data_IF_955469186262
#
_entry.id   IF_955469186262
#
_cell.length_a   1.000
_cell.length_b   1.000
_cell.length_c   1.000
_cell.angle_alpha   90.00
_cell.angle_beta   90.00
_cell.angle_gamma   90.00
#
_symmetry.space_group_name_H-M   'P 1'
#
loop_
_entity.id
_entity.type
_entity.pdbx_description
1 polymer ?
#
# COMPACT_ATOMS: atom_id res chain seq x y z
N UNK A 1 19.75 -55.37 -25.82
CA UNK A 1 20.07 -54.95 -24.52
C UNK A 1 20.93 -54.35 -24.56
N UNK A 2 20.42 -52.61 -25.07
CA UNK A 2 20.85 -51.97 -25.90
C UNK A 2 21.41 -50.17 -24.72
N UNK A 3 22.88 -50.11 -24.57
CA UNK A 3 23.90 -48.94 -24.70
C UNK A 3 23.68 -47.90 -23.47
N UNK A 4 24.91 -47.69 -22.80
CA UNK A 4 25.63 -46.82 -22.50
C UNK A 4 25.41 -45.41 -23.71
N UNK A 5 25.66 -43.73 -22.72
CA UNK A 5 26.07 -42.33 -23.53
C UNK A 5 24.92 -41.81 -23.68
N UNK A 6 24.41 -40.58 -23.94
CA UNK A 6 24.64 -39.49 -24.16
C UNK A 6 23.77 -37.99 -23.70
N UNK A 7 24.52 -36.83 -22.91
CA UNK A 7 23.43 -36.06 -23.33
C UNK A 7 22.50 -35.28 -22.58
N UNK A 8 22.85 -34.56 -21.08
CA UNK A 8 22.91 -32.96 -21.49
C UNK A 8 21.68 -32.51 -22.39
N UNK A 9 21.09 -31.18 -22.26
CA UNK A 9 20.58 -30.27 -23.05
C UNK A 9 18.81 -30.79 -23.15
N UNK A 10 17.76 -30.58 -22.52
CA UNK A 10 17.07 -29.45 -22.55
C UNK A 10 16.02 -28.73 -21.81
N UNK A 11 16.24 -27.13 -21.06
CA UNK A 11 16.45 -26.06 -20.29
C UNK A 11 16.22 -25.38 -21.28
N UNK A 12 14.80 -25.39 -22.55
CA UNK A 12 14.61 -24.49 -23.12
C UNK A 12 13.31 -24.51 -23.15
N UNK A 13 11.60 -23.72 -23.83
CA UNK A 13 10.42 -23.94 -24.21
C UNK A 13 9.67 -24.18 -23.47
N UNK A 14 9.48 -23.63 -21.97
CA UNK A 14 7.96 -23.36 -21.17
C UNK A 14 8.14 -21.68 -20.80
N UNK A 15 8.49 -20.85 -21.78
CA UNK A 15 8.12 -19.46 -21.53
C UNK A 15 7.40 -19.44 -22.81
N UNK A 16 6.73 -18.26 -21.98
CA UNK A 16 5.13 -18.12 -23.37
C UNK A 16 4.00 -18.82 -23.35
N UNK A 17 3.04 -19.11 -22.47
CA UNK A 17 1.28 -19.17 -22.32
C UNK A 17 0.95 -19.28 -21.08
N UNK A 18 0.25 -18.14 -20.47
CA UNK A 18 -0.20 -18.20 -19.46
C UNK A 18 -1.82 -18.66 -19.37
N UNK A 19 -2.06 -20.14 -20.11
CA UNK A 19 -3.45 -20.78 -19.56
C UNK A 19 -3.01 -21.89 -18.45
N UNK A 20 -3.06 -21.75 -17.52
CA UNK A 20 -3.07 -23.63 -16.94
C UNK A 20 -4.39 -24.27 -16.64
N UNK A 21 -4.18 -25.49 -17.13
CA UNK A 21 -5.60 -26.41 -16.92
C UNK A 21 -5.75 -27.37 -16.13
N UNK A 22 -7.01 -27.44 -14.92
CA UNK A 22 -6.69 -27.84 -13.87
C UNK A 22 -7.64 -29.52 -14.51
N UNK A 23 -6.99 -30.26 -13.62
CA UNK A 23 -7.40 -31.95 -14.18
C UNK A 23 -7.90 -32.37 -12.13
N UNK A 24 -9.51 -32.42 -12.73
CA UNK A 24 -9.99 -33.55 -11.81
C UNK A 24 -11.02 -34.35 -12.27
N UNK A 25 -10.33 -35.50 -12.07
CA UNK A 25 -11.81 -36.46 -12.81
C UNK A 25 -11.61 -36.41 -14.31
N UNK A 26 -12.89 -37.10 -15.16
CA UNK A 26 -12.81 -37.42 -16.09
C UNK A 26 -13.21 -35.99 -17.07
N UNK A 27 -13.07 -34.76 -16.44
CA UNK A 27 -13.00 -33.79 -17.24
C UNK A 27 -11.51 -33.01 -17.18
N UNK A 28 -11.10 -31.84 -17.95
CA UNK A 28 -10.65 -30.70 -18.22
C UNK A 28 -11.14 -29.54 -18.49
N UNK A 29 -10.96 -28.36 -17.63
CA UNK A 29 -11.49 -26.90 -17.43
C UNK A 29 -10.63 -26.11 -17.76
N UNK A 30 -11.06 -24.95 -18.09
CA UNK A 30 -10.38 -23.71 -18.23
C UNK A 30 -10.23 -22.70 -17.29
N UNK A 31 -9.70 -23.03 -16.70
CA UNK A 31 -9.67 -21.54 -15.32
C UNK A 31 -9.97 -20.40 -15.43
N UNK A 32 -9.96 -19.76 -16.93
CA UNK A 32 -10.38 -18.31 -17.20
C UNK A 32 -11.37 -18.55 -17.83
N UNK A 33 -12.51 -19.10 -18.63
CA UNK A 33 -13.96 -19.52 -19.10
C UNK A 33 -14.47 -20.39 -18.31
N UNK A 34 -13.94 -21.30 -17.49
CA UNK A 34 -14.85 -21.97 -17.05
C UNK A 34 -15.59 -23.16 -17.81
N UNK A 35 -15.30 -23.35 -18.65
CA UNK A 35 -15.66 -24.28 -20.16
C UNK A 35 -15.10 -25.21 -19.48
N UNK A 36 -16.25 -26.52 -19.11
CA UNK A 36 -15.85 -28.02 -19.53
C UNK A 36 -15.64 -29.10 -20.55
N UNK A 37 -14.35 -29.92 -20.57
CA UNK A 37 -14.28 -31.00 -21.27
C UNK A 37 -14.08 -32.27 -21.48
N UNK A 38 -14.97 -33.06 -22.29
CA UNK A 38 -14.64 -34.47 -21.55
C UNK A 38 -13.59 -34.95 -22.18
N UNK A 39 -12.95 -36.39 -21.16
CA UNK A 39 -11.86 -36.69 -22.00
C UNK A 39 -12.21 -37.94 -23.47
N UNK A 40 -12.26 -37.60 -24.27
CA UNK A 40 -12.16 -37.66 -25.78
C UNK A 40 -10.72 -37.31 -26.98
N UNK A 41 -10.02 -38.10 -27.38
CA UNK A 41 -9.27 -37.84 -28.51
C UNK A 41 -9.41 -36.03 -29.08
N UNK A 42 -10.50 -36.32 -29.52
CA UNK A 42 -10.89 -35.15 -30.50
C UNK A 42 -11.59 -33.93 -29.82
N UNK A 43 -11.48 -33.69 -28.03
CA UNK A 43 -11.53 -32.99 -27.15
C UNK A 43 -10.07 -32.45 -26.46
N UNK A 44 -8.74 -32.77 -26.90
CA UNK A 44 -7.66 -32.37 -26.41
C UNK A 44 -7.35 -30.94 -27.34
N UNK A 45 -8.29 -31.63 -28.54
CA UNK A 45 -7.41 -30.47 -29.11
C UNK A 45 -8.64 -29.36 -29.24
N UNK A 46 -9.69 -29.44 -29.03
CA UNK A 46 -11.00 -28.27 -28.30
C UNK A 46 -10.44 -27.11 -27.45
N UNK A 47 -10.03 -28.00 -25.98
CA UNK A 47 -9.64 -27.50 -24.98
C UNK A 47 -7.82 -26.85 -25.11
N UNK A 48 -7.10 -26.92 -26.25
CA UNK A 48 -6.43 -26.04 -26.67
C UNK A 48 -6.35 -25.20 -27.51
N UNK A 49 -7.90 -25.27 -28.34
CA UNK A 49 -8.08 -24.36 -29.33
C UNK A 49 -8.60 -23.41 -28.34
N UNK A 50 -9.45 -23.42 -27.03
CA UNK A 50 -10.26 -22.64 -26.18
C UNK A 50 -9.14 -22.11 -25.84
N UNK A 51 -7.52 -22.61 -25.00
CA UNK A 51 -7.05 -22.05 -24.58
C UNK A 51 -5.60 -20.76 -25.51
N UNK A 52 -5.82 -21.03 -26.90
CA UNK A 52 -5.39 -20.38 -27.53
C UNK A 52 -6.54 -19.24 -27.89
N UNK A 53 -7.23 -19.12 -28.07
CA UNK A 53 -8.65 -18.00 -28.66
C UNK A 53 -8.46 -17.12 -27.38
N UNK A 54 -7.79 -17.77 -26.12
CA UNK A 54 -8.49 -16.80 -25.02
C UNK A 54 -6.69 -16.12 -24.82
N UNK A 55 -5.71 -16.77 -24.88
CA UNK A 55 -4.49 -16.26 -25.29
C UNK A 55 -3.79 -15.13 -26.39
N UNK A 56 -4.83 -15.15 -27.63
CA UNK A 56 -5.09 -14.60 -28.52
C UNK A 56 -5.26 -13.08 -28.38
N UNK A 57 -6.82 -13.25 -27.32
CA UNK A 57 -7.41 -12.42 -27.03
C UNK A 57 -6.87 -11.39 -25.82
N UNK A 58 -5.88 -11.79 -25.00
CA UNK A 58 -5.13 -11.20 -24.21
C UNK A 58 -3.51 -10.85 -25.15
N UNK A 59 -2.96 -11.40 -25.44
CA UNK A 59 -1.97 -10.52 -26.33
C UNK A 59 -2.62 -9.50 -27.03
N UNK A 60 -3.36 -9.47 -27.82
CA UNK A 60 -3.91 -8.58 -29.08
C UNK A 60 -4.36 -7.32 -27.92
N UNK A 61 -4.51 -7.19 -26.67
CA UNK A 61 -5.20 -6.07 -25.63
C UNK A 61 -4.21 -6.02 -24.82
N UNK A 62 -2.96 -6.16 -24.77
CA UNK A 62 -1.57 -5.61 -24.29
C UNK A 62 -0.33 -5.65 -25.01
N UNK A 63 0.20 -4.94 -26.03
CA UNK A 63 1.43 -4.81 -26.51
C UNK A 63 2.77 -4.88 -25.49
N UNK A 64 3.05 -5.53 -25.56
CA UNK A 64 4.26 -5.84 -24.71
C UNK A 64 5.76 -6.97 -25.44
N UNK A 65 6.96 -6.24 -26.02
CA UNK A 65 8.20 -7.18 -26.78
C UNK A 65 9.05 -8.12 -25.48
N UNK A 66 9.70 -9.02 -25.90
CA UNK A 66 10.25 -9.97 -24.51
C UNK A 66 11.79 -9.50 -24.92
N UNK A 67 12.27 -8.65 -23.29
CA UNK A 67 13.91 -8.15 -23.90
C UNK A 67 14.88 -9.48 -23.85
N UNK A 68 15.99 -9.96 -24.68
CA UNK A 68 16.83 -10.88 -24.43
C UNK A 68 18.29 -11.10 -23.66
N UNK A 69 18.46 -11.85 -22.89
CA UNK A 69 19.24 -12.01 -21.78
C UNK A 69 21.16 -11.45 -22.84
N UNK A 70 21.39 -10.56 -21.38
CA UNK A 70 22.88 -11.08 -21.17
C UNK A 70 23.75 -10.72 -20.03
N UNK A 71 24.60 -11.26 -19.75
CA UNK A 71 25.33 -12.36 -19.28
C UNK A 71 26.12 -11.44 -17.49
N UNK A 72 26.09 -12.30 -16.73
CA UNK A 72 27.23 -11.57 -15.56
C UNK A 72 27.94 -12.64 -15.29
N UNK A 73 29.11 -11.77 -14.83
CA UNK A 73 30.48 -12.01 -14.53
C UNK A 73 30.69 -11.57 -12.56
N UNK A 74 31.13 -12.37 -12.23
CA UNK A 74 31.64 -12.25 -10.80
C UNK A 74 32.62 -11.76 -10.25
N UNK A 75 33.03 -11.02 -9.49
CA UNK A 75 34.52 -10.34 -9.06
C UNK A 75 34.14 -10.27 -7.84
N UNK A 76 35.48 -11.24 -7.41
CA UNK A 76 35.81 -10.70 -5.51
C UNK A 76 36.24 -9.61 -5.07
N UNK A 77 35.78 -8.31 -3.99
CA UNK A 77 36.82 -7.81 -3.35
C UNK A 77 36.76 -7.85 -1.63
N UNK A 78 37.71 -8.19 -1.60
CA UNK A 78 38.26 -8.18 0.39
C UNK A 78 38.18 -6.60 0.91
N UNK A 79 37.40 -6.54 1.95
CA UNK A 79 38.21 -5.13 2.35
C UNK A 79 37.52 -5.46 4.31
N UNK A 80 39.09 -5.27 5.01
CA UNK A 80 38.59 -5.21 6.48
C UNK A 80 38.76 -3.66 6.89
N UNK A 81 37.71 -3.39 7.67
CA UNK A 81 38.29 -1.97 8.65
C UNK A 81 37.68 -2.45 10.20
N UNK A 82 38.39 -1.63 10.87
CA UNK A 82 38.21 -1.68 12.72
C UNK A 82 37.10 -0.43 12.85
N UNK A 83 36.39 -0.90 14.02
CA UNK A 83 35.54 -0.21 15.06
C UNK A 83 36.35 1.13 15.92
N UNK A 84 36.05 1.89 16.38
CA UNK A 84 36.22 2.63 17.93
C UNK A 84 35.08 3.51 18.16
N UNK A 85 34.97 3.63 19.60
CA UNK A 85 34.01 3.83 20.55
C UNK A 85 33.92 5.15 21.05
N UNK A 86 32.87 6.01 21.37
CA UNK A 86 32.75 6.35 22.71
C UNK A 86 31.55 7.51 22.62
N UNK A 87 30.23 7.22 23.43
CA UNK A 87 30.09 7.44 24.63
C UNK A 87 30.21 8.87 25.20
N UNK A 88 28.56 9.67 25.83
CA UNK A 88 28.50 10.36 27.29
C UNK A 88 27.72 12.03 26.73
N UNK A 89 26.84 12.24 27.48
CA UNK A 89 26.05 11.58 28.75
C UNK A 89 25.46 12.96 29.30
N UNK A 90 23.69 12.59 30.00
CA UNK A 90 22.86 13.78 30.48
C UNK A 90 23.04 14.55 31.65
N UNK A 91 22.12 15.71 31.67
CA UNK A 91 21.52 16.07 32.54
C UNK A 91 21.42 17.37 32.14
N UNK A 92 20.22 18.20 32.83
CA UNK A 92 18.87 17.81 33.45
C UNK A 92 18.00 19.14 33.75
N UNK A 93 16.94 19.39 33.51
CA UNK A 93 15.74 19.90 34.69
C UNK A 93 15.57 21.46 34.98
N UNK A 94 14.66 22.46 35.23
CA UNK A 94 13.22 22.29 34.86
C UNK A 94 12.81 24.11 34.75
N UNK A 95 11.88 24.59 34.04
CA UNK A 95 10.71 24.96 35.13
C UNK A 95 9.32 25.15 34.26
N UNK A 96 8.57 25.43 35.81
CA UNK A 96 7.28 26.03 35.96
C UNK A 96 6.06 26.22 34.39
N UNK A 97 4.70 25.72 34.45
CA UNK A 97 3.54 25.69 33.65
C UNK A 97 3.20 27.38 33.94
N UNK A 98 2.51 27.53 32.77
CA UNK A 98 1.02 27.91 32.50
C UNK A 98 0.16 27.83 31.26
N UNK A 99 -0.74 27.89 31.18
CA UNK A 99 -2.20 26.99 31.23
C UNK A 99 -2.13 26.06 29.80
N UNK A 100 -1.74 25.04 29.65
CA UNK A 100 -1.95 24.51 28.40
C UNK A 100 -3.08 23.35 28.95
N UNK A 101 -4.08 23.58 27.70
CA UNK A 101 -5.48 22.59 27.83
C UNK A 101 -5.22 21.28 28.41
N UNK A 102 -6.21 21.60 29.52
CA UNK A 102 -5.97 20.12 30.04
C UNK A 102 -7.40 19.40 29.71
N UNK A 103 -7.83 19.21 28.68
CA UNK A 103 -8.93 19.12 27.56
C UNK A 103 -8.53 17.48 27.50
N UNK A 104 -7.58 16.98 27.07
CA UNK A 104 -6.87 15.82 26.21
C UNK A 104 -6.59 14.46 27.17
N UNK A 105 -6.46 15.09 28.70
CA UNK A 105 -5.72 14.10 29.44
C UNK A 105 -6.71 13.01 29.91
N UNK A 106 -7.61 13.26 30.11
CA UNK A 106 -8.66 12.46 30.48
C UNK A 106 -9.65 11.50 29.25
N UNK A 107 -8.96 10.78 28.59
CA UNK A 107 -9.83 9.78 27.37
C UNK A 107 -8.93 8.82 27.37
N UNK A 108 -7.37 8.80 28.14
CA UNK A 108 -6.94 7.23 28.26
C UNK A 108 -7.50 6.26 29.33
N UNK A 109 -9.01 5.94 29.29
CA UNK A 109 -9.31 5.21 30.52
C UNK A 109 -8.79 3.38 29.71
N UNK A 110 -7.96 3.05 30.05
CA UNK A 110 -7.36 1.72 30.24
C UNK A 110 -8.32 0.82 29.25
N UNK A 111 -7.60 0.98 28.07
CA UNK A 111 -7.90 -0.56 26.89
C UNK A 111 -6.47 -0.62 26.27
N UNK A 112 -5.70 -1.19 26.50
CA UNK A 112 -4.48 -2.52 26.04
C UNK A 112 -3.58 -1.35 25.44
N UNK A 113 -2.32 -0.89 25.85
CA UNK A 113 -1.28 -0.68 25.37
C UNK A 113 -0.42 -0.77 24.37
N UNK A 114 -0.34 -2.29 23.71
CA UNK A 114 0.18 -2.85 23.15
C UNK A 114 -0.61 -2.75 21.42
N UNK A 115 -1.77 -2.57 21.15
CA UNK A 115 -2.58 -3.29 19.96
C UNK A 115 -1.67 -2.45 18.71
N UNK A 116 -1.33 -1.13 18.65
CA UNK A 116 -0.85 -0.34 17.81
C UNK A 116 -1.70 -0.14 16.61
N UNK A 117 -2.91 0.15 17.03
CA UNK A 117 -4.04 0.35 15.89
C UNK A 117 -4.19 1.89 15.27
N UNK A 118 -4.08 1.73 13.97
CA UNK A 118 -4.29 2.98 13.30
C UNK A 118 -5.56 3.46 13.06
N UNK A 119 -6.86 2.10 12.34
CA UNK A 119 -7.83 2.47 12.26
C UNK A 119 -8.67 1.09 12.83
N UNK A 120 -9.89 1.40 12.49
CA UNK A 120 -11.10 0.63 13.26
C UNK A 120 -12.01 0.59 12.32
N UNK A 121 -12.20 -0.29 11.48
CA UNK A 121 -13.62 -0.56 10.94
C UNK A 121 -14.94 -1.50 11.73
N UNK A 122 -16.16 -0.71 12.40
CA UNK A 122 -17.48 -1.41 12.69
C UNK A 122 -18.39 -1.99 11.63
N UNK A 123 -17.97 -1.51 10.50
CA UNK A 123 -19.26 -2.49 10.12
C UNK A 123 -18.01 -2.40 8.13
N UNK A 124 -17.62 -3.71 7.80
CA UNK A 124 -17.17 -4.73 6.98
C UNK A 124 -18.24 -5.01 6.16
N UNK A 125 -18.66 -4.97 5.25
CA UNK A 125 -19.10 -6.10 3.87
C UNK A 125 -18.27 -6.58 3.31
N UNK A 126 -18.17 -7.98 3.62
CA UNK A 126 -17.52 -8.45 2.44
C UNK A 126 -18.42 -8.85 1.22
N UNK A 127 -17.06 -8.36 -0.35
CA UNK A 127 -17.82 -8.71 -1.28
C UNK A 127 -17.03 -9.48 -2.69
N UNK A 128 -17.45 -9.38 -4.07
CA UNK A 128 -16.47 -10.02 -5.05
C UNK A 128 -16.64 -8.63 -5.74
N UNK A 129 -15.43 -8.25 -6.31
CA UNK A 129 -14.81 -7.02 -7.09
C UNK A 129 -15.26 -7.58 -8.41
N UNK A 130 -16.58 -7.14 -9.17
CA UNK A 130 -16.12 -7.53 -10.48
C UNK A 130 -15.79 -6.95 -11.39
N UNK A 131 -15.75 -5.59 -11.24
CA UNK A 131 -14.76 -4.56 -12.52
C UNK A 131 -14.84 -3.12 -11.74
N UNK A 132 -13.67 -2.32 -12.05
CA UNK A 132 -13.38 -0.93 -11.41
C UNK A 132 -13.43 -0.28 -12.97
N UNK A 133 -14.15 0.65 -12.76
CA UNK A 133 -14.24 1.76 -14.14
C UNK A 133 -14.62 3.14 -13.55
N UNK A 134 -14.26 4.35 -14.28
CA UNK A 134 -14.31 5.97 -13.97
C UNK A 134 -13.21 5.98 -13.41
N UNK A 135 -12.00 4.96 -12.99
CA UNK A 135 -11.60 5.17 -11.61
C UNK A 135 -12.29 5.48 -10.38
N UNK A 136 -13.32 5.84 -9.78
CA UNK A 136 -14.09 5.90 -8.93
C UNK A 136 -14.90 5.15 -8.30
N UNK A 137 -15.65 4.03 -9.66
CA UNK A 137 -16.39 3.21 -9.34
C UNK A 137 -16.42 2.04 -9.28
N UNK A 138 -16.63 0.93 -8.76
CA UNK A 138 -16.57 -0.48 -8.80
C UNK A 138 -18.02 -1.20 -8.66
N UNK A 139 -17.81 -2.04 -9.69
CA UNK A 139 -19.05 -3.22 -9.45
C UNK A 139 -18.32 -4.25 -8.75
N UNK A 140 -19.66 -4.70 -7.81
CA UNK A 140 -19.22 -5.74 -6.60
C UNK A 140 -20.58 -6.96 -6.80
N UNK A 141 -20.71 -8.01 -6.31
CA UNK A 141 -21.27 -8.87 -5.44
C UNK A 141 -20.82 -8.93 -3.99
N UNK A 142 -22.46 -8.74 -3.07
CA UNK A 142 -22.52 -9.05 -1.96
C UNK A 142 -22.01 -10.69 -1.58
N UNK A 143 -20.95 -10.76 -0.56
CA UNK A 143 -21.21 -12.00 0.12
C UNK A 143 -22.16 -12.26 1.27
N UNK A 144 -23.20 -13.44 1.21
CA UNK A 144 -24.52 -13.65 1.66
C UNK A 144 -24.04 -13.97 3.73
N UNK A 145 -24.46 -13.25 3.92
CA UNK A 145 -24.51 -12.87 5.62
C UNK A 145 -24.33 -11.62 5.87
N UNK A 146 -23.99 -10.78 5.02
CA UNK A 146 -24.14 -9.32 5.30
C UNK A 146 -25.00 -8.07 5.47
N UNK A 147 -26.21 -8.72 4.66
CA UNK A 147 -27.88 -8.04 4.76
C UNK A 147 -28.85 -8.39 4.91
N UNK A 148 -28.76 -9.35 5.81
CA UNK A 148 -30.16 -9.88 6.29
C UNK A 148 -30.16 -8.94 7.74
N UNK A 149 -30.74 -7.70 7.37
CA UNK A 149 -31.70 -6.92 7.98
C UNK A 149 -32.99 -7.87 8.90
N UNK A 150 -33.32 -8.37 9.98
CA UNK A 150 -33.70 -9.35 10.47
C UNK A 150 -35.18 -9.37 10.11
N UNK A 151 -36.14 -8.65 9.40
CA UNK A 151 -37.30 -8.33 9.15
C UNK A 151 -37.95 -8.12 7.95
N UNK A 152 -37.77 -9.22 6.87
CA UNK A 152 -38.66 -9.68 5.93
C UNK A 152 -38.01 -10.94 5.23
N UNK A 153 -38.96 -12.22 6.23
CA UNK A 153 -38.97 -13.37 5.44
C UNK A 153 -39.75 -13.30 3.92
N UNK A 154 -39.29 -13.11 3.20
CA UNK A 154 -39.80 -13.12 1.81
C UNK A 154 -39.50 -15.14 1.23
N UNK A 155 -40.31 -15.82 1.35
CA UNK A 155 -40.58 -17.43 0.85
C UNK A 155 -40.35 -17.43 -0.87
N UNK A 156 -39.13 -17.46 -1.43
CA UNK A 156 -39.26 -17.95 -2.68
C UNK A 156 -38.27 -18.67 -2.99
N UNK A 157 -38.06 -19.57 -3.10
CA UNK A 157 -37.37 -20.49 -3.93
C UNK A 157 -37.24 -20.34 -5.39
N UNK A 158 -36.14 -19.35 -6.04
CA UNK A 158 -35.30 -19.67 -7.20
C UNK A 158 -34.07 -19.12 -6.50
N UNK A 159 -32.70 -19.95 -6.68
CA UNK A 159 -31.56 -19.45 -6.72
C UNK A 159 -31.17 -18.02 -7.87
N UNK A 160 -31.34 -16.81 -6.45
CA UNK A 160 -31.14 -15.16 -7.10
C UNK A 160 -29.64 -14.82 -7.90
N UNK A 161 -30.23 -14.57 -8.55
CA UNK A 161 -28.91 -14.37 -9.55
C UNK A 161 -27.95 -13.27 -8.28
N UNK A 162 -26.88 -13.62 -7.81
CA UNK A 162 -26.21 -12.26 -6.92
C UNK A 162 -26.50 -10.87 -7.76
N UNK A 163 -27.12 -10.04 -6.84
CA UNK A 163 -27.20 -8.79 -7.32
C UNK A 163 -25.90 -8.25 -7.30
N UNK A 164 -25.84 -7.31 -8.34
CA UNK A 164 -24.57 -6.54 -8.72
C UNK A 164 -24.73 -4.83 -8.10
N UNK A 165 -24.07 -4.68 -7.14
CA UNK A 165 -23.80 -3.47 -6.47
C UNK A 165 -23.01 -2.48 -6.71
N UNK A 166 -23.28 -1.09 -7.21
CA UNK A 166 -22.37 -0.05 -7.63
C UNK A 166 -21.90 0.53 -6.52
N UNK A 167 -20.26 0.50 -5.98
CA UNK A 167 -19.71 1.24 -5.00
C UNK A 167 -18.40 1.85 -5.50
N UNK A 168 -18.40 2.72 -4.23
CA UNK A 168 -17.18 3.84 -4.18
C UNK A 168 -16.00 3.33 -4.19
N UNK A 169 -15.04 3.63 -5.56
CA UNK A 169 -13.54 3.45 -5.40
C UNK A 169 -12.95 4.36 -4.92
N UNK A 170 -12.04 4.61 -3.66
CA UNK A 170 -11.62 5.98 -2.41
C UNK A 170 -10.10 5.89 -3.52
N UNK A 171 -9.85 5.79 -4.49
CA UNK A 171 -8.75 5.66 -5.33
C UNK A 171 -8.74 6.40 -6.10
N UNK A 172 -8.00 6.98 -6.86
CA UNK A 172 -7.51 7.81 -8.30
C UNK A 172 -6.52 7.28 -9.16
N UNK A 173 -5.83 6.33 -8.76
CA UNK A 173 -4.84 5.54 -9.14
C UNK A 173 -4.56 4.35 -9.81
N UNK A 174 -4.31 4.13 -10.71
CA UNK A 174 -4.14 2.75 -11.46
C UNK A 174 -4.78 1.87 -10.87
N UNK A 175 -4.39 1.52 -9.56
CA UNK A 175 -4.59 0.28 -8.84
C UNK A 175 -3.24 -0.81 -9.20
N UNK A 176 -2.50 -0.09 -9.64
CA UNK A 176 -1.74 -1.76 -10.27
C UNK A 176 -1.16 -2.84 -9.18
N UNK A 177 -0.89 -3.86 -9.96
CA UNK A 177 -1.28 -5.22 -9.07
C UNK A 177 -2.23 -5.18 -8.13
N UNK A 178 -3.55 -4.60 -7.92
CA UNK A 178 -4.12 -4.92 -7.01
C UNK A 178 -5.55 -5.71 -7.88
N UNK A 179 -5.75 -5.51 -9.17
CA UNK A 179 -6.27 -5.55 -10.17
C UNK A 179 -6.75 -7.34 -11.16
N UNK A 180 -5.61 -7.68 -10.54
CA UNK A 180 -5.37 -9.02 -11.43
C UNK A 180 -5.93 -9.98 -10.87
N UNK A 181 -6.24 -10.51 -9.81
CA UNK A 181 -7.76 -11.20 -9.63
C UNK A 181 -9.21 -10.86 -9.80
N UNK A 182 -8.95 -10.35 -11.02
CA UNK A 182 -10.92 -9.86 -11.96
C UNK A 182 -10.96 -10.94 -12.64
N UNK A 183 -12.44 -11.26 -12.91
CA UNK A 183 -12.84 -10.53 -12.14
C UNK A 183 -13.21 -11.88 -10.98
N UNK A 184 -13.59 -11.12 -10.00
CA UNK A 184 -14.23 -11.82 -8.42
C UNK A 184 -13.15 -12.03 -7.87
N UNK A 185 -12.34 -10.76 -7.45
CA UNK A 185 -11.28 -10.60 -6.31
C UNK A 185 -11.84 -10.27 -4.95
N UNK A 186 -11.93 -10.81 -3.85
CA UNK A 186 -12.44 -10.70 -2.43
C UNK A 186 -11.64 -9.02 -2.39
N UNK A 187 -12.93 -8.54 -1.47
CA UNK A 187 -12.83 -7.07 -1.35
C UNK A 187 -13.87 -7.11 0.26
N UNK A 188 -13.67 -5.46 0.99
CA UNK A 188 -14.14 -5.62 2.02
C UNK A 188 -14.50 -4.31 1.51
N UNK A 189 -16.21 -4.01 2.38
CA UNK A 189 -16.55 -2.90 1.90
C UNK A 189 -17.00 -1.70 3.10
N UNK A 190 -16.80 -0.78 3.35
CA UNK A 190 -17.21 -0.04 4.86
C UNK A 190 -18.56 0.62 3.54
N UNK A 191 -19.71 0.05 4.81
CA UNK A 191 -21.18 0.67 4.78
C UNK A 191 -21.64 1.83 5.33
N UNK A 192 -21.90 3.09 4.92
CA UNK A 192 -22.68 4.60 5.32
C UNK A 192 -24.23 4.68 5.29
N UNK A 193 -24.48 4.89 6.59
CA UNK A 193 -26.12 4.95 6.67
C UNK A 193 -26.85 6.73 6.43
N UNK A 194 -25.74 7.09 5.82
CA UNK A 194 -25.94 8.62 5.21
C UNK A 194 -27.11 8.30 3.99
N UNK A 195 -28.02 8.80 4.04
CA UNK A 195 -28.84 8.64 2.72
C UNK A 195 -28.99 10.11 1.79
N UNK A 196 -27.61 10.60 2.01
CA UNK A 196 -27.49 11.54 1.21
C UNK A 196 -26.17 11.30 0.63
N UNK A 197 -25.65 9.85 0.60
CA UNK A 197 -24.89 9.33 -0.23
C UNK A 197 -25.13 8.83 -0.98
N UNK A 198 -24.85 9.10 -2.75
CA UNK A 198 -25.31 8.48 -4.33
C UNK A 198 -24.79 6.56 -4.13
N UNK A 199 -23.61 6.50 -3.24
CA UNK A 199 -23.46 5.05 -2.68
C UNK A 199 -22.94 4.80 -1.58
N UNK A 200 -23.62 3.87 -0.81
CA UNK A 200 -23.26 3.48 0.56
C UNK A 200 -22.58 2.75 0.82
N UNK A 201 -21.99 2.05 -0.32
CA UNK A 201 -20.45 1.07 0.09
C UNK A 201 -19.45 2.02 -0.73
N UNK A 202 -18.22 1.79 0.61
CA UNK A 202 -17.01 2.47 0.05
C UNK A 202 -16.03 1.48 -0.18
N UNK A 203 -15.14 0.90 -1.20
CA UNK A 203 -13.98 0.37 -1.29
C UNK A 203 -13.07 0.16 -0.46
N UNK A 204 -13.09 -0.16 0.51
CA UNK A 204 -11.39 0.01 1.85
C UNK A 204 -10.65 -1.03 1.19
N UNK A 205 -10.71 -2.27 1.26
CA UNK A 205 -9.23 -3.31 1.14
C UNK A 205 -9.79 -4.42 -0.18
N UNK A 206 -8.92 -4.65 -0.71
CA UNK A 206 -8.31 -5.56 -2.04
C UNK A 206 -7.82 -7.09 -1.40
N UNK A 207 -8.14 -8.27 -1.47
CA UNK A 207 -7.25 -9.50 -1.50
C UNK A 207 -7.14 -9.91 -2.62
N UNK A 208 -4.94 -9.87 -2.77
CA UNK A 208 -4.73 -10.30 -3.96
C UNK A 208 -3.55 -11.45 -3.21
N UNK A 209 -3.25 -12.73 -4.00
CA UNK A 209 -2.51 -13.39 -3.81
C UNK A 209 -0.89 -13.38 -4.15
N UNK A 210 0.03 -13.15 -3.21
CA UNK A 210 1.28 -12.82 -3.47
C UNK A 210 2.53 -13.55 -3.83
N UNK A 211 1.85 -15.15 -4.56
CA UNK A 211 2.47 -16.09 -4.82
C UNK A 211 2.90 -17.25 -3.75
N UNK A 212 2.06 -16.84 -2.40
CA UNK A 212 2.21 -17.44 -1.22
C UNK A 212 1.28 -17.96 -0.46
N UNK A 213 0.78 -16.58 -0.09
CA UNK A 213 -0.34 -16.38 0.45
C UNK A 213 -1.64 -15.36 0.05
N UNK A 214 -2.57 -15.46 0.38
CA UNK A 214 -3.40 -14.17 -0.06
C UNK A 214 -2.96 -13.34 1.33
N UNK A 215 -2.97 -11.78 0.80
CA UNK A 215 -2.88 -10.18 1.29
C UNK A 215 -3.97 -9.30 1.17
N UNK A 216 -4.09 -9.15 2.31
CA UNK A 216 -5.36 -7.64 2.21
C UNK A 216 -4.48 -6.71 2.14
N UNK A 217 -4.73 -5.40 1.32
CA UNK A 217 -4.41 -4.51 0.58
C UNK A 217 -5.53 -3.15 0.79
N UNK A 218 -4.82 -2.26 1.48
CA UNK A 218 -5.48 -1.15 1.61
C UNK A 218 -6.17 -0.37 0.38
N UNK A 219 -7.29 -0.12 -0.27
CA UNK A 219 -7.53 0.53 -1.20
C UNK A 219 -7.51 2.23 -0.95
N UNK A 220 -8.35 2.38 -0.43
CA UNK A 220 -8.57 3.66 0.33
C UNK A 220 -7.78 4.70 0.67
N UNK A 221 -6.82 5.82 -0.23
CA UNK A 221 -5.94 6.27 -0.53
C UNK A 221 -6.24 7.37 0.75
N UNK A 222 -7.13 8.12 1.00
CA UNK A 222 -7.59 9.00 1.81
C UNK A 222 -7.12 8.46 3.21
N UNK A 223 -7.22 7.47 3.31
CA UNK A 223 -7.68 6.80 5.09
C UNK A 223 -6.22 6.73 5.40
N UNK A 224 -5.34 6.93 4.81
CA UNK A 224 -3.56 7.20 5.49
C UNK A 224 -3.47 8.54 6.05
N UNK A 225 -4.07 9.18 5.75
CA UNK A 225 -3.74 10.74 6.69
C UNK A 225 -4.33 10.51 8.06
N UNK A 226 -5.31 9.57 8.23
CA UNK A 226 -6.65 9.38 9.30
C UNK A 226 -5.54 8.69 9.72
N UNK A 227 -4.91 7.48 9.57
CA UNK A 227 -3.61 6.59 9.89
C UNK A 227 -2.86 6.78 10.69
N UNK A 228 -1.76 7.79 9.41
CA UNK A 228 -0.95 8.84 10.22
C UNK A 228 -0.86 9.35 11.45
N UNK A 229 -2.24 10.38 11.38
CA UNK A 229 -2.66 11.64 12.55
C UNK A 229 -2.64 10.90 13.71
N UNK A 230 -3.55 9.00 14.01
CA UNK A 230 -3.52 8.38 14.67
C UNK A 230 -2.16 8.19 15.37
N UNK A 231 -1.07 7.72 14.20
CA UNK A 231 0.17 7.22 14.98
C UNK A 231 0.80 8.57 15.57
N UNK A 232 0.76 9.51 14.90
CA UNK A 232 1.10 11.02 15.63
C UNK A 232 0.87 11.40 16.69
N UNK A 233 -0.64 11.58 17.02
CA UNK A 233 -1.04 11.44 18.29
C UNK A 233 -0.70 10.56 19.30
N UNK A 234 0.53 9.03 18.97
CA UNK A 234 -0.05 7.93 19.65
C UNK A 234 1.81 8.28 20.00
N UNK A 235 2.56 9.12 19.03
CA UNK A 235 4.05 9.39 19.23
C UNK A 235 4.77 7.75 18.65
N UNK A 236 4.08 7.33 17.71
CA UNK A 236 4.95 5.82 17.64
C UNK A 236 5.89 6.13 16.32
N UNK A 237 5.92 7.27 15.61
CA UNK A 237 6.83 7.17 14.81
C UNK A 237 7.86 7.97 15.30
N UNK A 238 9.05 7.11 15.89
CA UNK A 238 10.37 7.57 16.60
C UNK A 238 11.30 8.78 15.53
N UNK A 239 11.18 8.05 14.66
CA UNK A 239 12.60 8.77 13.97
C UNK A 239 11.81 10.57 13.52
N UNK A 240 10.55 10.99 13.86
CA UNK A 240 10.24 12.66 13.81
C UNK A 240 10.74 12.95 15.03
N UNK A 241 11.36 12.31 16.05
CA UNK A 241 11.13 13.03 17.34
C UNK A 241 10.22 13.65 17.94
N UNK A 242 10.67 14.60 18.94
CA UNK A 242 9.45 15.41 19.41
C UNK A 242 8.79 16.52 19.32
N UNK A 243 7.53 16.29 19.79
CA UNK A 243 7.11 17.67 19.25
C UNK A 243 5.84 17.78 20.21
N UNK A 244 5.13 18.64 20.68
CA UNK A 244 4.29 18.89 21.51
C UNK A 244 2.77 19.17 20.66
N UNK A 245 2.22 19.58 19.40
CA UNK A 245 1.46 19.81 18.62
C UNK A 245 1.60 19.38 17.41
N UNK A 246 0.50 18.82 16.54
CA UNK A 246 0.42 18.40 15.25
C UNK A 246 -0.66 19.64 14.84
N UNK A 247 -0.70 19.84 13.57
CA UNK A 247 -1.57 20.78 12.42
C UNK A 247 -2.04 19.84 11.53
N UNK A 248 -2.96 20.02 10.92
CA UNK A 248 -3.42 19.41 9.80
C UNK A 248 -3.38 20.81 8.73
N UNK A 249 -3.39 20.00 7.27
CA UNK A 249 -3.60 20.49 5.88
C UNK A 249 -3.00 21.80 6.20
N UNK A 250 -1.69 22.15 6.50
CA UNK A 250 -1.26 23.60 6.91
C UNK A 250 -0.74 23.78 5.20
N UNK A 251 -1.29 25.37 4.56
CA UNK A 251 -0.48 25.68 3.77
C UNK A 251 0.58 26.06 4.10
N UNK A 252 1.93 25.79 2.91
CA UNK A 252 3.31 25.84 3.16
C UNK A 252 3.68 26.24 1.71
N UNK A 253 3.27 26.80 0.49
CA UNK A 253 3.37 27.06 -0.82
C UNK A 253 1.92 27.57 -1.47
N UNK A 254 2.35 28.22 -2.69
CA UNK A 254 1.00 28.74 -3.35
C UNK A 254 -0.03 28.39 -2.94
N UNK A 255 -0.03 27.19 -3.90
CA UNK A 255 -1.36 26.26 -4.50
C UNK A 255 -0.81 24.69 -3.25
N UNK A 256 -0.24 24.60 -2.37
CA UNK A 256 -0.02 23.40 -1.62
C UNK A 256 -0.07 23.35 -0.46
N UNK A 257 -0.86 22.20 0.50
CA UNK A 257 -0.79 22.13 1.59
C UNK A 257 -0.38 20.33 1.93
N UNK A 258 0.39 20.85 2.87
CA UNK A 258 1.32 19.48 3.89
C UNK A 258 0.04 18.95 4.51
N UNK A 259 0.29 17.57 4.45
CA UNK A 259 -0.85 16.86 5.53
C UNK A 259 -0.83 17.30 6.85
N UNK A 260 0.45 17.55 7.68
CA UNK A 260 0.48 17.80 8.86
C UNK A 260 1.80 18.30 9.02
N UNK A 261 1.95 19.68 10.16
CA UNK A 261 2.87 20.41 10.79
C UNK A 261 3.13 19.80 12.10
N UNK A 262 4.49 19.24 12.44
CA UNK A 262 4.76 18.88 14.18
C UNK A 262 5.31 20.19 14.50
N UNK A 263 5.00 20.88 15.43
CA UNK A 263 5.76 21.57 16.09
C UNK A 263 6.34 21.20 17.89
N UNK A 264 7.27 21.95 17.80
CA UNK A 264 7.91 22.03 19.39
C UNK A 264 7.99 23.36 20.02
N UNK A 265 7.54 23.58 20.97
CA UNK A 265 8.03 25.33 21.39
C UNK A 265 8.86 24.90 23.06
N UNK A 266 9.62 26.21 22.63
CA UNK A 266 10.12 27.04 24.27
C UNK A 266 9.30 26.76 25.52
N UNK A 267 9.93 27.40 26.92
CA UNK A 267 8.98 27.62 27.43
C UNK A 267 8.20 28.30 27.75
N UNK A 268 8.66 29.74 26.88
CA UNK A 268 7.94 30.94 26.66
C UNK A 268 7.02 30.50 25.65
N UNK A 269 6.82 29.66 25.15
CA UNK A 269 5.46 29.57 24.73
C UNK A 269 5.27 29.20 22.62
N UNK A 270 6.86 29.95 22.16
CA UNK A 270 7.49 30.42 21.42
C UNK A 270 7.45 29.05 20.59
N UNK A 271 7.63 29.07 19.14
CA UNK A 271 7.86 27.46 18.31
C UNK A 271 9.43 27.80 18.33
N UNK A 272 9.83 26.45 18.44
CA UNK A 272 10.93 26.32 18.86
C UNK A 272 11.34 25.34 17.37
N UNK A 273 10.75 24.88 16.95
CA UNK A 273 10.82 23.95 15.85
C UNK A 273 9.68 23.68 14.72
N UNK A 274 9.45 23.90 13.72
CA UNK A 274 8.53 23.07 13.25
C UNK A 274 9.14 21.87 11.84
N UNK A 275 8.26 20.51 11.86
CA UNK A 275 8.50 19.31 11.11
C UNK A 275 7.34 19.07 10.14
N UNK A 276 7.37 19.53 8.93
CA UNK A 276 6.59 19.67 7.68
C UNK A 276 6.81 17.79 7.16
N UNK A 277 5.29 17.80 7.42
CA UNK A 277 4.89 15.79 7.08
C UNK A 277 4.02 15.60 6.47
N UNK A 278 4.90 15.31 4.82
CA UNK A 278 3.64 14.88 3.85
C UNK A 278 3.74 13.35 3.89
N UNK A 279 2.53 12.85 3.75
CA UNK A 279 1.99 11.48 3.47
C UNK A 279 1.60 10.36 1.99
N UNK A 280 1.92 9.41 1.82
CA UNK A 280 1.84 8.92 0.79
C UNK A 280 1.24 7.66 0.69
N UNK A 281 -0.01 7.09 0.27
CA UNK A 281 -0.63 5.73 0.44
C UNK A 281 0.34 4.82 -0.36
N UNK A 282 0.75 4.02 -0.07
CA UNK A 282 1.41 2.85 -0.78
C UNK A 282 0.54 1.59 -0.90
N UNK A 283 0.64 0.62 -2.40
CA UNK A 283 0.20 -0.29 -2.23
C UNK A 283 0.63 -1.24 -3.06
N UNK A 284 1.56 -0.69 -3.85
CA UNK A 284 2.48 -1.79 -4.96
C UNK A 284 3.53 -2.23 -4.46
N UNK A 285 3.88 -3.53 -5.25
CA UNK A 285 4.95 -4.43 -4.39
C UNK A 285 5.37 -4.91 -5.66
N UNK A 286 6.38 -4.90 -5.64
CA UNK A 286 7.50 -5.45 -6.67
C UNK A 286 8.04 -7.09 -5.51
N UNK A 287 7.98 -7.91 -6.57
CA UNK A 287 8.73 -9.18 -6.43
C UNK A 287 10.44 -9.02 -6.41
N UNK A 288 10.42 -9.64 -5.49
CA UNK A 288 12.23 -9.78 -5.50
C UNK A 288 12.33 -11.51 -4.94
N UNK A 289 13.70 -11.61 -5.23
CA UNK A 289 14.06 -13.17 -5.24
C UNK A 289 13.71 -13.81 -3.48
N UNK A 290 14.29 -12.53 -2.63
CA UNK A 290 14.53 -13.47 -1.59
C UNK A 290 13.16 -12.28 -0.85
N UNK A 291 12.97 -10.95 -1.04
CA UNK A 291 11.73 -10.19 -0.33
C UNK A 291 11.20 -9.42 -1.31
N UNK A 292 9.88 -9.30 -0.73
CA UNK A 292 9.06 -8.27 -1.70
C UNK A 292 9.30 -6.24 -0.81
N UNK A 293 9.26 -5.98 -1.80
CA UNK A 293 9.93 -4.22 -2.20
C UNK A 293 8.41 -3.35 -2.53
N UNK A 294 8.12 -2.60 -1.33
CA UNK A 294 6.94 -1.84 -1.63
C UNK A 294 7.37 -0.92 -2.03
N UNK A 295 6.52 -0.39 -3.38
CA UNK A 295 7.18 1.43 -4.28
C UNK A 295 5.99 2.15 -4.36
N UNK A 296 6.24 3.24 -4.31
CA UNK A 296 5.52 4.61 -4.84
C UNK A 296 6.35 5.28 -5.56
N UNK A 297 5.31 5.73 -6.45
CA UNK A 297 4.40 6.12 -7.04
C UNK A 297 4.08 4.30 -7.64
N UNK A 298 3.12 4.11 -8.45
CA UNK A 298 2.27 3.00 -9.27
C UNK A 298 2.05 3.46 -10.71
N UNK A 299 2.24 4.98 -10.74
CA UNK A 299 2.14 4.98 -11.88
C UNK A 299 3.15 6.63 -12.17
N UNK A 300 3.28 7.59 -12.95
CA UNK A 300 3.92 9.01 -13.42
C UNK A 300 2.80 9.98 -12.35
N UNK A 301 3.33 10.57 -11.34
CA UNK A 301 2.43 11.44 -10.78
C UNK A 301 3.40 12.81 -10.52
N UNK A 302 2.59 14.12 -11.29
CA UNK A 302 3.10 14.74 -11.54
C UNK A 302 3.05 15.93 -10.21
N UNK A 303 1.72 15.62 -9.46
CA UNK A 303 0.96 16.18 -8.07
C UNK A 303 2.59 15.49 -6.99
N UNK A 304 2.73 14.46 -6.91
CA UNK A 304 3.70 13.80 -5.99
C UNK A 304 5.00 14.39 -6.10
N UNK A 305 5.17 14.62 -7.61
CA UNK A 305 6.26 15.32 -7.95
C UNK A 305 6.58 16.91 -7.54
N UNK A 306 5.66 17.54 -7.60
CA UNK A 306 4.95 18.82 -7.04
C UNK A 306 5.11 18.82 -5.71
N UNK A 307 4.90 18.33 -5.06
CA UNK A 307 4.56 17.97 -3.63
C UNK A 307 5.93 18.25 -2.91
N UNK A 308 6.85 16.78 -3.24
CA UNK A 308 8.40 16.85 -2.95
C UNK A 308 9.23 17.80 -3.27
N UNK A 309 9.10 18.29 -4.64
CA UNK A 309 10.00 19.33 -4.93
C UNK A 309 10.04 21.08 -4.18
N UNK A 310 8.28 21.11 -4.03
CA UNK A 310 8.13 22.17 -3.25
C UNK A 310 8.32 22.41 -1.38
N UNK A 311 8.19 20.76 -1.47
CA UNK A 311 8.99 20.91 0.44
C UNK A 311 10.64 21.14 0.67
N UNK A 312 11.11 20.56 -0.51
CA UNK A 312 12.37 21.04 -0.40
C UNK A 312 12.96 21.99 -0.70
N UNK A 313 12.15 22.74 -1.35
CA UNK A 313 12.33 24.70 -1.91
C UNK A 313 11.94 25.38 -0.24
N UNK A 314 10.72 24.72 0.28
CA UNK A 314 11.07 25.48 1.55
C UNK A 314 11.41 25.10 2.65
N UNK A 315 12.97 23.88 2.67
CA UNK A 315 13.76 23.61 3.64
C UNK A 315 14.62 23.73 3.24
N UNK A 316 14.91 24.64 1.69
CA UNK A 316 16.24 25.35 1.34
C UNK A 316 15.95 26.99 1.41
N UNK A 317 14.83 27.66 1.13
CA UNK A 317 14.64 28.76 1.66
C UNK A 317 14.59 29.34 2.88
N UNK A 318 13.97 28.56 3.92
CA UNK A 318 14.11 28.83 5.68
C UNK A 318 15.40 27.99 6.50
N UNK A 319 16.32 27.38 5.15
CA UNK A 319 18.16 27.53 5.87
C UNK A 319 18.89 28.09 5.35
N UNK A 320 18.65 29.33 4.67
CA UNK A 320 19.20 30.86 4.31
C UNK A 320 19.37 31.71 5.73
N UNK A 321 19.46 31.20 6.76
CA UNK A 321 19.33 32.04 8.05
C UNK A 321 20.33 32.55 8.45
N UNK A 322 20.78 33.51 8.86
CA UNK A 322 22.09 33.65 9.17
C UNK A 322 23.12 33.10 10.66
N UNK A 323 22.46 32.82 11.48
CA UNK A 323 22.69 31.69 12.33
C UNK A 323 22.37 30.28 12.34
N UNK A 324 22.98 29.30 13.07
CA UNK A 324 22.85 27.90 13.37
C UNK A 324 21.18 27.82 13.74
N UNK A 325 21.03 28.69 14.32
CA UNK A 325 19.93 28.68 15.49
C UNK A 325 18.82 28.98 14.86
N UNK A 326 18.93 29.76 13.55
CA UNK A 326 17.30 30.05 12.98
C UNK A 326 17.28 28.72 11.43
N UNK A 327 18.67 28.76 11.05
CA UNK A 327 18.73 27.24 10.57
C UNK A 327 17.70 25.87 10.93
N UNK A 328 18.29 25.65 11.91
CA UNK A 328 17.89 24.68 12.99
C UNK A 328 16.08 24.72 13.11
N UNK A 329 15.65 25.95 12.37
CA UNK A 329 14.24 25.73 13.06
C UNK A 329 13.18 24.94 11.83
N UNK A 330 13.45 24.38 11.11
CA UNK A 330 12.24 23.48 10.33
C UNK A 330 13.25 22.45 9.51
N UNK A 331 12.23 21.26 9.80
CA UNK A 331 12.74 19.94 9.06
C UNK A 331 11.32 19.51 8.49
N UNK A 332 11.59 18.67 7.51
CA UNK A 332 10.84 17.87 6.67
C UNK A 332 11.05 16.51 6.83
N UNK A 333 9.29 15.48 6.66
CA UNK A 333 9.67 14.45 6.75
C UNK A 333 8.37 14.02 5.70
N UNK A 334 8.40 12.49 4.97
CA UNK A 334 7.40 12.40 3.74
C UNK A 334 7.52 10.66 3.99
N UNK A 335 6.35 10.20 4.58
CA UNK A 335 5.57 9.07 5.25
C UNK A 335 4.92 7.96 4.33
N UNK A 336 5.58 6.88 4.07
CA UNK A 336 5.22 6.21 2.85
C UNK A 336 4.26 5.37 3.60
N UNK A 337 3.46 5.27 3.66
CA UNK A 337 2.31 4.12 4.67
C UNK A 337 2.07 2.98 3.90
N UNK A 338 2.71 1.78 3.70
CA UNK A 338 2.48 0.45 2.91
C UNK A 338 1.58 -0.04 3.79
N UNK A 339 0.21 0.11 3.12
CA UNK A 339 -0.86 -0.64 3.59
C UNK A 339 -1.13 -2.26 2.66
N UNK A 340 -0.30 -2.91 3.56
CA UNK A 340 0.11 -4.32 3.28
C UNK A 340 1.49 -4.86 4.27
N UNK A 341 1.12 -5.79 4.56
CA UNK A 341 1.52 -6.94 5.38
C UNK A 341 2.51 -7.59 5.01
N UNK A 342 2.99 -8.06 3.52
CA UNK A 342 4.18 -8.59 3.10
C UNK A 342 5.39 -8.29 2.08
N UNK A 343 5.59 -7.09 3.00
CA UNK A 343 6.70 -6.41 2.41
C UNK A 343 7.69 -5.84 3.04
N UNK A 344 8.69 -6.21 2.46
CA UNK A 344 10.35 -6.10 3.95
C UNK A 344 10.49 -4.63 3.67
N UNK A 345 10.42 -4.33 2.43
CA UNK A 345 11.29 -3.08 2.30
C UNK A 345 10.73 -1.95 1.68
N UNK A 346 11.29 -0.64 1.35
CA UNK A 346 10.39 0.30 0.70
C UNK A 346 11.31 1.09 0.13
N UNK A 347 11.02 1.77 -1.02
CA UNK A 347 11.41 2.67 -2.26
C UNK A 347 10.88 3.17 -3.19
N UNK A 348 10.73 4.85 -3.16
CA UNK A 348 10.36 5.43 -4.61
C UNK A 348 10.44 4.80 -6.00
N UNK A 349 9.43 4.35 -6.25
CA UNK A 349 9.73 3.96 -7.70
C UNK A 349 10.06 4.16 -9.15
N UNK A 350 11.60 4.03 -9.30
CA UNK A 350 12.23 4.21 -10.75
C UNK A 350 11.41 3.52 -12.12
N UNK A 351 10.90 3.02 -11.80
CA UNK A 351 10.49 1.90 -13.07
C UNK A 351 8.77 2.67 -13.76
N UNK A 352 8.51 3.50 -12.23
CA UNK A 352 6.91 3.90 -12.69
C UNK A 352 6.86 5.45 -12.75
N UNK A 353 7.74 5.90 -11.88
CA UNK A 353 8.18 7.67 -11.78
C UNK A 353 9.98 7.91 -11.64
N UNK A 354 10.62 7.27 -12.23
CA UNK A 354 12.00 7.72 -12.14
C UNK A 354 12.44 9.43 -11.88
N UNK A 355 11.47 10.05 -12.08
CA UNK A 355 11.48 11.88 -11.79
C UNK A 355 11.16 11.90 -10.31
N UNK A 356 9.97 11.24 -9.83
CA UNK A 356 9.59 11.36 -8.73
C UNK A 356 10.81 10.27 -7.47
N UNK A 357 11.32 9.62 -8.13
CA UNK A 357 12.30 9.07 -7.62
C UNK A 357 13.55 9.56 -7.26
N UNK A 358 14.02 10.37 -8.15
CA UNK A 358 15.09 10.93 -8.45
C UNK A 358 14.90 12.27 -7.48
N UNK A 359 13.94 13.20 -7.91
CA UNK A 359 13.36 14.02 -6.43
C UNK A 359 13.33 13.99 -4.62
N UNK A 360 13.13 12.42 -5.04
CA UNK A 360 13.03 11.86 -3.48
C UNK A 360 14.63 11.86 -3.28
N UNK A 361 15.40 11.58 -3.99
CA UNK A 361 17.10 11.08 -3.33
C UNK A 361 17.30 13.02 -3.22
N UNK A 362 17.08 13.81 -4.32
CA UNK A 362 17.05 15.36 -3.54
C UNK A 362 16.94 15.41 -2.57
N UNK A 363 15.13 15.91 -2.50
CA UNK A 363 15.07 15.81 -0.80
C UNK A 363 15.53 15.11 0.43
N UNK A 364 15.97 14.16 0.21
CA UNK A 364 17.00 13.29 1.29
C UNK A 364 18.40 13.58 0.98
N UNK A 365 18.47 14.07 0.19
CA UNK A 365 20.38 14.75 0.50
C UNK A 365 19.72 16.43 0.87
N UNK A 366 18.71 16.75 0.77
CA UNK A 366 18.65 17.80 1.47
C UNK A 366 17.71 18.24 3.14
N UNK A 367 18.43 16.93 3.70
CA UNK A 367 17.76 16.75 5.32
C UNK A 367 16.24 16.12 5.06
N UNK A 368 15.10 15.91 4.51
CA UNK A 368 14.02 15.21 4.37
C UNK A 368 14.12 13.64 5.01
N UNK A 369 13.74 13.69 5.62
CA UNK A 369 13.20 12.05 6.04
C UNK A 369 12.51 11.60 5.23
N UNK A 370 12.83 10.22 4.68
CA UNK A 370 11.94 9.30 3.85
C UNK A 370 11.55 8.01 4.95
N UNK A 371 10.26 7.82 4.91
CA UNK A 371 10.00 6.75 6.51
C UNK A 371 9.13 5.77 5.35
N UNK A 372 9.32 4.64 5.12
CA UNK A 372 8.27 3.63 4.86
C UNK A 372 8.00 3.01 6.29
N UNK A 373 6.67 3.04 6.06
CA UNK A 373 6.12 2.19 7.48
C UNK A 373 4.77 1.28 7.02
N UNK A 374 5.06 0.00 7.16
CA UNK A 374 3.90 -1.12 7.28
C UNK A 374 2.52 -1.24 7.99
N UNK A 375 1.05 -1.57 7.80
CA UNK A 375 0.09 -1.93 8.52
C UNK A 375 -0.42 -3.17 7.90
N UNK A 376 -0.55 -3.86 8.88
CA UNK A 376 -1.61 -5.37 8.49
C UNK A 376 -3.00 -4.84 8.30
N UNK A 377 -3.81 -4.99 7.28
CA UNK A 377 -5.49 -5.23 7.35
C UNK A 377 -5.55 -6.14 7.98
N UNK A 378 -6.81 -6.31 8.76
CA UNK A 378 -7.70 -7.29 9.63
C UNK A 378 -8.80 -7.45 9.77
N UNK A 379 -9.53 -8.02 8.64
CA UNK A 379 -10.86 -7.69 8.56
C UNK A 379 -11.83 -9.23 9.35
N UNK A 380 -12.36 -8.90 10.20
CA UNK A 380 -13.41 -10.05 10.79
C UNK A 380 -14.47 -9.82 10.29
N UNK A 381 -14.66 -11.16 9.23
CA UNK A 381 -16.01 -11.22 8.49
C UNK A 381 -16.96 -11.63 9.28
N UNK A 382 -16.73 -12.05 10.60
CA UNK A 382 -17.78 -12.72 12.01
C UNK A 382 -18.45 -11.74 12.72
N UNK A 383 -17.27 -10.70 12.66
CA UNK A 383 -17.94 -9.53 13.77
C UNK A 383 -18.44 -8.33 12.88
N UNK A 384 -18.51 -8.24 11.61
CA UNK A 384 -18.75 -7.22 10.17
C UNK A 384 -17.94 -6.53 10.92
N UNK A 385 -16.75 -6.79 11.31
CA UNK A 385 -15.44 -5.67 12.11
C UNK A 385 -14.45 -5.81 11.33
N UNK A 386 -12.83 -4.75 11.30
CA UNK A 386 -11.60 -4.70 11.21
C UNK A 386 -10.77 -3.90 11.83
N UNK A 387 -9.38 -4.34 11.82
CA UNK A 387 -8.30 -3.23 11.82
C UNK A 387 -7.69 -3.46 11.42
N UNK A 388 -6.82 -2.10 11.03
CA UNK A 388 -5.81 -1.42 10.66
C UNK A 388 -4.68 -1.16 11.65
N UNK A 389 -3.56 -2.48 11.88
CA UNK A 389 -2.77 -2.45 12.76
C UNK A 389 -1.15 -1.60 12.06
N UNK A 390 -0.65 -0.59 12.65
CA UNK A 390 0.83 -0.47 12.77
C UNK A 390 2.05 -1.69 12.79
N UNK A 391 2.80 -1.71 11.75
CA UNK A 391 3.75 -3.44 11.89
C UNK A 391 4.84 -2.86 12.50
N UNK A 392 5.92 -1.53 11.71
CA UNK A 392 6.66 -1.22 12.01
C UNK A 392 7.49 -0.37 10.63
N UNK A 393 8.65 0.25 11.01
CA UNK A 393 9.10 0.72 9.85
C UNK A 393 10.05 -0.42 9.04
N UNK A 394 9.63 -0.04 7.59
CA UNK A 394 10.14 -0.55 6.71
C UNK A 394 12.05 0.17 5.92
N UNK A 395 12.60 -0.58 6.03
CA UNK A 395 14.42 -0.06 5.43
C UNK A 395 13.84 0.57 4.33
N UNK A 396 14.62 1.76 3.99
CA UNK A 396 14.34 2.20 2.63
C UNK A 396 15.35 1.84 1.53
N UNK A 397 15.34 1.31 0.69
CA UNK A 397 16.12 0.78 -0.31
C UNK A 397 16.97 1.93 -0.64
N UNK A 398 18.19 1.95 -0.15
CA UNK A 398 18.88 3.27 -1.15
C UNK A 398 19.54 1.99 -2.07
N UNK A 399 19.60 2.52 -3.35
CA UNK A 399 20.60 1.19 -4.35
C UNK A 399 22.18 0.77 -4.01
N UNK A 400 21.96 -0.59 -4.02
CA UNK A 400 22.93 -1.33 -4.13
C UNK A 400 22.63 -1.74 -5.46
#
# INVERSE_FOLDING_TARGET
MDINIQRIFCRQLVSSNPVTVFRSGDYEECLWCRERHHQDATTHAKARLCCVRCSDHYQQRFKYPIPKKTDCKVENYLLRSHACRTEGRRRGTHPFQVPVLSALKERVSHASSDAKILLQYSNLVPARLIRRYKRFLADVVLLDGATKDKNEVVDNEEAEADEVVTVYCPNTGPMVGLLDGLPNARVQLSKSDDPKRKYAYTLEMIQIHNGEKNVWVGVHSTSANRMVEQALASRWFTELGDYDSVRREVKFAKNSRVDFVLTTSHADGTIAHEKYVEVKSVTLALPGDTSRCAVFPDTVSTRAQKHVTELTELLSTKTTAKTEEEAAKVSGAIIFLVQRDDCNTFAPSIQHDKKFAELCAVAAKSGIQLLGYSCALEPDEVKSSGVVRLLGPLPLQTRD
#
